data_IF_590331020539
#
_entry.id   IF_590331020539
#
_cell.length_a   1.000
_cell.length_b   1.000
_cell.length_c   1.000
_cell.angle_alpha   90.00
_cell.angle_beta   90.00
_cell.angle_gamma   90.00
#
_symmetry.space_group_name_H-M   'P 1'
#
loop_
_entity.id
_entity.type
_entity.pdbx_description
1 polymer ?
#
# COMPACT_ATOMS: atom_id res chain seq x y z
N UNK A 1 -3.74 -9.76 -5.08
CA UNK A 1 -5.54 -8.88 -4.66
C UNK A 1 -5.36 -7.96 -5.72
N UNK A 2 -4.60 -7.12 -6.41
CA UNK A 2 -5.43 -6.43 -7.77
C UNK A 2 -6.55 -6.62 -8.56
N UNK A 3 -6.07 -8.38 -8.79
CA UNK A 3 -7.13 -8.67 -10.16
C UNK A 3 -8.20 -8.65 -9.59
N UNK A 4 -9.04 -9.15 -8.09
CA UNK A 4 -10.01 -9.30 -7.84
C UNK A 4 -10.85 -7.75 -7.67
N UNK A 5 -9.87 -7.07 -7.13
CA UNK A 5 -10.36 -5.69 -7.43
C UNK A 5 -10.48 -5.04 -9.07
N UNK A 6 -10.14 -5.41 -9.78
CA UNK A 6 -10.16 -5.13 -11.20
C UNK A 6 -11.24 -5.28 -11.55
N UNK A 7 -11.55 -6.88 -11.23
CA UNK A 7 -12.46 -7.76 -12.12
C UNK A 7 -13.08 -8.48 -10.74
N UNK A 8 -14.22 -8.15 -10.09
CA UNK A 8 -14.76 -8.42 -9.04
C UNK A 8 -15.71 -9.54 -9.36
N UNK A 9 -15.54 -10.64 -8.92
CA UNK A 9 -16.77 -11.95 -9.08
C UNK A 9 -17.87 -11.56 -9.46
N UNK A 10 -18.60 -11.75 -10.41
CA UNK A 10 -20.44 -11.92 -10.47
C UNK A 10 -20.71 -12.21 -8.98
N UNK A 11 -21.81 -11.08 -8.62
CA UNK A 11 -22.47 -11.13 -7.21
C UNK A 11 -21.87 -10.72 -5.80
N UNK A 12 -20.38 -11.22 -6.59
CA UNK A 12 -19.06 -10.72 -4.87
C UNK A 12 -18.47 -8.96 -5.38
N UNK A 13 -18.99 -8.25 -5.78
CA UNK A 13 -18.66 -6.84 -6.58
C UNK A 13 -18.78 -6.38 -4.70
N UNK A 14 -19.77 -6.13 -4.11
CA UNK A 14 -20.09 -5.09 -2.61
C UNK A 14 -19.03 -6.06 -1.73
N UNK A 15 -18.97 -7.26 -1.71
CA UNK A 15 -17.84 -7.96 -0.75
C UNK A 15 -16.56 -7.65 -0.81
N UNK A 16 -16.28 -7.79 -2.07
CA UNK A 16 -15.06 -7.71 -2.55
C UNK A 16 -14.41 -6.34 -2.46
N UNK A 17 -15.20 -4.94 -2.22
CA UNK A 17 -15.41 -4.08 -1.81
C UNK A 17 -14.96 -3.42 -0.49
N UNK A 18 -16.05 -4.16 0.54
CA UNK A 18 -15.88 -4.22 1.74
C UNK A 18 -15.22 -4.54 2.34
N UNK A 19 -14.22 -5.64 1.93
CA UNK A 19 -13.11 -6.54 2.45
C UNK A 19 -11.68 -5.54 2.32
N UNK A 20 -11.69 -4.92 1.23
CA UNK A 20 -10.82 -4.20 0.53
C UNK A 20 -10.85 -2.86 1.23
N UNK A 21 -11.59 -2.13 1.46
CA UNK A 21 -12.08 -1.37 2.16
C UNK A 21 -11.54 -1.12 3.55
N UNK A 22 -12.21 -2.20 4.19
CA UNK A 22 -11.92 -2.61 5.72
C UNK A 22 -10.30 -3.18 5.86
N UNK A 23 -9.64 -3.62 4.75
CA UNK A 23 -8.78 -4.44 4.50
C UNK A 23 -7.28 -3.40 4.39
N UNK A 24 -7.31 -2.81 3.37
CA UNK A 24 -6.68 -1.92 2.51
C UNK A 24 -5.80 -1.24 3.05
N UNK A 25 -6.05 -0.55 3.95
CA UNK A 25 -4.44 -0.24 4.85
C UNK A 25 -3.69 -1.48 5.46
N UNK A 26 -4.14 -2.53 6.34
CA UNK A 26 -3.22 -3.16 6.84
C UNK A 26 -2.79 -4.38 5.51
N UNK A 27 -3.15 -4.23 4.47
CA UNK A 27 -2.38 -5.12 3.00
C UNK A 27 -1.40 -4.37 2.41
N UNK A 28 -1.37 -2.82 2.60
CA UNK A 28 -0.33 -2.05 2.51
C UNK A 28 0.86 -1.63 2.71
N UNK A 29 0.38 -2.18 4.74
CA UNK A 29 1.30 -1.91 5.35
C UNK A 29 2.27 -3.20 5.54
N UNK A 30 1.50 -4.10 5.38
CA UNK A 30 2.07 -5.57 5.09
C UNK A 30 2.99 -5.66 4.07
N UNK A 31 2.80 -5.05 2.79
CA UNK A 31 3.41 -5.51 1.48
C UNK A 31 4.62 -4.31 1.90
N UNK A 32 4.31 -3.11 2.58
CA UNK A 32 5.75 -2.12 2.43
C UNK A 32 6.63 -2.92 3.76
N UNK A 33 6.26 -3.74 4.52
CA UNK A 33 6.99 -3.98 5.24
C UNK A 33 7.83 -5.30 4.33
N UNK A 34 6.95 -6.44 3.54
CA UNK A 34 7.88 -7.27 3.06
C UNK A 34 9.18 -6.46 2.26
N UNK A 35 8.13 -5.50 1.63
CA UNK A 35 9.85 -4.86 0.53
C UNK A 35 10.60 -4.27 0.98
N UNK A 36 10.52 -3.73 2.59
CA UNK A 36 11.69 -3.17 3.05
C UNK A 36 12.50 -3.94 3.57
N UNK A 37 11.97 -5.30 3.70
CA UNK A 37 12.43 -6.59 4.77
C UNK A 37 12.33 -6.54 5.95
N UNK A 38 11.79 -5.91 6.31
CA UNK A 38 11.04 -6.01 7.88
C UNK A 38 10.19 -6.76 8.39
N UNK A 39 9.31 -7.12 7.22
CA UNK A 39 9.00 -9.25 7.77
C UNK A 39 9.59 -10.05 6.65
N UNK A 40 9.35 -11.31 7.39
CA UNK A 40 9.85 -12.19 6.87
C UNK A 40 8.60 -13.32 6.54
N UNK A 41 8.60 -13.93 5.91
CA UNK A 41 7.57 -15.12 4.89
C UNK A 41 7.92 -16.83 5.65
N UNK A 42 6.75 -17.16 5.89
CA UNK A 42 7.57 -18.46 6.90
C UNK A 42 6.29 -19.50 6.09
N UNK A 43 6.68 -21.19 6.50
CA UNK A 43 6.25 -22.17 6.35
C UNK A 43 5.94 -22.69 7.65
N UNK A 44 5.18 -22.58 8.01
CA UNK A 44 4.27 -23.62 9.16
C UNK A 44 4.74 -25.14 9.20
N UNK A 45 6.03 -25.54 9.73
CA UNK A 45 6.07 -27.75 9.57
C UNK A 45 4.99 -27.94 10.25
N UNK A 46 4.43 -29.37 10.07
CA UNK A 46 3.66 -29.76 10.44
C UNK A 46 4.54 -30.58 11.91
N UNK A 47 5.20 -30.16 12.70
CA UNK A 47 5.88 -30.26 13.25
C UNK A 47 5.99 -29.42 14.67
N UNK A 48 5.49 -28.10 14.41
CA UNK A 48 5.31 -27.16 14.75
C UNK A 48 6.28 -25.97 14.92
N UNK A 49 7.30 -26.50 14.27
CA UNK A 49 8.53 -25.55 13.75
C UNK A 49 7.99 -24.72 12.70
N UNK A 50 8.57 -23.23 12.96
CA UNK A 50 7.81 -22.20 11.99
C UNK A 50 9.27 -21.91 11.30
N UNK A 51 9.29 -22.32 9.83
CA UNK A 51 11.24 -21.65 9.38
C UNK A 51 10.43 -20.70 8.67
N UNK A 52 11.06 -19.82 8.92
CA UNK A 52 10.63 -18.10 8.16
C UNK A 52 12.11 -17.90 7.83
N UNK A 53 11.96 -17.09 6.70
CA UNK A 53 12.94 -17.15 5.73
C UNK A 53 12.77 -15.42 5.21
N UNK A 54 13.94 -14.85 4.41
CA UNK A 54 13.85 -13.77 3.83
C UNK A 54 12.90 -13.24 2.41
N UNK A 55 12.03 -12.55 2.17
CA UNK A 55 11.33 -12.08 0.80
C UNK A 55 12.79 -12.26 -0.03
N UNK A 56 12.11 -12.81 -1.04
CA UNK A 56 12.88 -13.12 -2.52
C UNK A 56 13.28 -11.48 -3.15
N UNK A 57 14.25 -11.54 -3.77
CA UNK A 57 15.06 -10.16 -4.16
C UNK A 57 13.80 -10.59 -5.89
N UNK A 58 13.11 -11.09 -6.20
CA UNK A 58 12.67 -11.42 -7.27
C UNK A 58 10.81 -10.81 -6.80
N UNK A 59 10.56 -11.40 -6.29
CA UNK A 59 8.97 -10.77 -5.22
C UNK A 59 9.52 -8.82 -5.16
N UNK A 60 10.32 -8.34 -4.26
CA UNK A 60 10.83 -7.19 -4.03
C UNK A 60 10.25 -6.48 -5.51
N UNK A 61 11.23 -6.71 -6.59
CA UNK A 61 11.21 -6.39 -7.83
C UNK A 61 10.04 -6.06 -8.03
N UNK A 62 8.77 -7.36 -8.61
CA UNK A 62 7.94 -7.52 -9.02
C UNK A 62 6.59 -6.39 -7.80
N UNK A 63 7.16 -6.39 -6.88
CA UNK A 63 6.27 -5.00 -5.93
C UNK A 63 6.43 -3.91 -6.22
N UNK A 64 7.26 -3.29 -6.48
CA UNK A 64 7.88 -2.26 -6.90
C UNK A 64 7.04 -1.67 -8.32
N UNK A 65 6.69 -2.67 -9.24
CA UNK A 65 5.99 -2.07 -10.18
C UNK A 65 4.11 -2.56 -9.43
N UNK A 66 3.96 -3.18 -8.88
CA UNK A 66 2.48 -3.71 -8.52
C UNK A 66 1.97 -3.15 -7.70
N UNK A 67 2.74 -2.31 -6.84
CA UNK A 67 2.54 -1.49 -5.08
C UNK A 67 1.67 -0.58 -5.76
N UNK A 68 2.41 0.31 -6.55
CA UNK A 68 1.80 1.89 -6.61
C UNK A 68 0.10 1.55 -7.36
N UNK A 69 0.28 0.59 -8.08
CA UNK A 69 -0.69 0.18 -9.15
C UNK A 69 -2.11 -0.23 -7.64
N UNK A 70 -1.91 -0.94 -6.69
CA UNK A 70 -2.43 -1.58 -5.13
C UNK A 70 -2.41 -0.37 -4.84
N UNK A 71 -2.00 0.76 -4.22
CA UNK A 71 -2.54 1.80 -3.74
C UNK A 71 -3.36 2.82 -4.70
N UNK A 72 -3.17 2.79 -5.84
CA UNK A 72 -4.31 3.42 -6.89
C UNK A 72 -6.05 2.99 -6.60
N UNK A 73 -5.59 1.39 -6.88
CA UNK A 73 -6.96 0.49 -6.51
C UNK A 73 -7.39 0.64 -5.16
N UNK A 74 -7.10 0.54 -4.10
CA UNK A 74 -7.14 0.65 -2.58
C UNK A 74 -7.69 2.08 -2.57
N UNK A 75 -7.01 3.28 -2.76
CA UNK A 75 -6.92 4.62 -3.01
C UNK A 75 -9.00 4.79 -3.20
N UNK A 76 -8.73 4.27 -4.14
CA UNK A 76 -10.58 4.56 -5.61
C UNK A 76 -11.20 4.03 -4.69
N UNK A 77 -11.12 2.25 -3.87
CA UNK A 77 -12.07 1.89 -3.24
C UNK A 77 -12.58 2.87 -2.04
N UNK A 78 -11.67 3.25 -1.13
CA UNK A 78 -11.81 3.92 -0.17
C UNK A 78 -12.33 5.40 -0.49
N UNK A 79 -11.67 6.39 -1.34
CA UNK A 79 -12.83 7.85 -1.58
C UNK A 79 -13.28 8.13 -0.09
N UNK A 80 -12.80 7.82 0.88
CA UNK A 80 -13.19 8.32 2.36
C UNK A 80 -12.40 7.61 3.02
N UNK A 81 -10.55 7.90 3.76
CA UNK A 81 -10.79 7.58 5.07
C UNK A 81 -9.02 8.38 4.73
N UNK A 82 -8.83 8.86 5.97
CA UNK A 82 -8.03 10.11 6.27
C UNK A 82 -6.68 9.29 6.96
N UNK A 83 -6.73 7.80 7.15
CA UNK A 83 -5.52 7.02 7.34
C UNK A 83 -4.63 6.87 6.69
N UNK A 84 -4.32 7.27 5.70
CA UNK A 84 -3.49 7.13 4.51
C UNK A 84 -2.11 7.95 4.75
N UNK A 85 -2.25 9.45 5.33
CA UNK A 85 -1.52 10.37 5.15
C UNK A 85 -0.20 10.06 6.71
N UNK A 86 -0.62 9.13 7.67
CA UNK A 86 -0.06 8.98 9.03
C UNK A 86 1.32 8.31 8.64
N UNK A 87 0.42 7.03 7.68
CA UNK A 87 1.91 6.39 7.49
C UNK A 87 3.25 6.81 6.25
N UNK A 88 2.50 8.25 5.42
CA UNK A 88 3.64 8.65 4.96
C UNK A 88 3.86 9.50 5.26
N UNK A 89 3.57 10.62 6.94
CA UNK A 89 4.34 11.69 7.34
C UNK A 89 5.30 10.67 8.55
N UNK A 90 4.73 9.70 8.88
CA UNK A 90 5.83 9.07 10.09
C UNK A 90 7.20 8.68 9.26
N UNK A 91 7.15 8.48 7.57
CA UNK A 91 8.61 8.44 7.32
C UNK A 91 9.35 9.73 7.19
N UNK A 92 8.79 10.73 7.81
CA UNK A 92 9.87 12.02 8.56
C UNK A 92 9.85 12.43 9.78
N UNK A 93 9.74 11.02 11.19
CA UNK A 93 10.21 11.22 12.13
C UNK A 93 11.06 9.63 12.74
N UNK A 94 12.30 9.83 12.04
CA UNK A 94 13.43 8.61 12.93
C UNK A 94 14.30 9.53 12.81
N UNK A 95 14.67 9.85 14.00
CA UNK A 95 16.01 10.92 13.81
C UNK A 95 17.44 9.92 13.67
N UNK A 96 17.76 11.42 12.85
CA UNK A 96 19.42 11.22 11.58
C UNK A 96 20.54 10.12 12.66
N UNK A 97 20.76 10.06 14.11
CA UNK A 97 21.95 9.85 14.26
C UNK A 97 22.05 8.15 14.56
N UNK A 98 20.65 7.12 14.06
CA UNK A 98 21.24 5.66 14.28
C UNK A 98 21.16 4.76 12.64
N UNK A 99 22.14 4.47 12.15
CA UNK A 99 22.38 3.28 11.23
C UNK A 99 23.39 4.25 10.43
N UNK A 100 24.41 4.75 10.36
CA UNK A 100 25.54 4.55 9.30
C UNK A 100 25.54 3.43 8.74
N UNK A 101 25.16 3.35 7.29
CA UNK A 101 25.49 2.86 6.16
C UNK A 101 25.06 3.33 5.09
N UNK A 102 25.59 3.85 4.47
CA UNK A 102 24.86 4.43 3.00
C UNK A 102 24.12 3.27 2.02
N UNK A 103 23.47 2.19 1.87
CA UNK A 103 23.17 1.52 0.48
C UNK A 103 22.50 2.30 -0.40
N UNK A 104 23.30 3.36 -1.47
CA UNK A 104 23.25 4.05 -2.31
C UNK A 104 22.45 3.27 -3.33
N UNK A 105 20.54 2.79 -3.13
CA UNK A 105 19.68 2.59 -4.12
C UNK A 105 19.76 3.60 -4.87
N UNK A 106 19.87 4.14 -5.71
CA UNK A 106 19.67 5.23 -6.83
C UNK A 106 17.90 4.86 -6.90
N UNK A 107 17.15 5.01 -6.35
CA UNK A 107 15.45 4.24 -7.02
C UNK A 107 15.28 5.62 -7.58
N UNK A 108 14.72 4.94 -8.66
CA UNK A 108 14.20 6.16 -10.04
C UNK A 108 12.77 6.71 -9.29
N UNK A 109 13.33 7.78 -8.86
CA UNK A 109 12.33 8.94 -8.63
C UNK A 109 11.62 9.59 -9.51
N UNK A 110 11.42 9.48 -10.21
CA UNK A 110 10.32 9.95 -11.56
C UNK A 110 9.06 9.36 -11.68
N UNK A 111 9.33 8.31 -11.47
CA UNK A 111 7.67 7.09 -11.90
C UNK A 111 6.88 7.81 -10.25
N UNK A 112 8.07 7.92 -9.06
CA UNK A 112 6.72 7.85 -7.90
C UNK A 112 6.36 9.44 -7.91
N UNK A 113 7.39 10.11 -8.32
CA UNK A 113 6.22 11.38 -8.52
C UNK A 113 5.73 11.93 -9.47
N UNK A 114 5.14 11.09 -10.33
CA UNK A 114 4.04 11.10 -11.37
C UNK A 114 2.57 10.08 -10.44
N UNK A 115 2.96 9.34 -9.53
CA UNK A 115 1.73 8.58 -9.03
C UNK A 115 1.34 9.41 -7.65
N UNK A 116 2.56 9.83 -7.16
CA UNK A 116 2.09 10.75 -5.99
C UNK A 116 1.16 12.63 -7.06
N UNK A 117 1.59 12.98 -7.66
CA UNK A 117 0.59 13.85 -8.14
C UNK A 117 -0.46 13.25 -9.08
N UNK A 118 -0.55 12.40 -9.29
CA UNK A 118 -2.31 11.92 -9.46
C UNK A 118 -2.85 11.29 -8.12
N UNK A 119 -2.22 10.91 -7.12
CA UNK A 119 -3.16 10.80 -5.72
C UNK A 119 -3.22 11.70 -5.33
N UNK A 120 -2.61 12.45 -5.07
CA UNK A 120 -2.79 14.04 -4.96
C UNK A 120 -3.85 15.14 -5.49
N UNK A 121 -3.99 15.18 -6.61
CA UNK A 121 -5.06 15.82 -7.75
C UNK A 121 -6.48 14.25 -7.45
N UNK A 122 -6.53 13.60 -6.98
CA UNK A 122 -7.92 12.83 -6.55
C UNK A 122 -7.99 12.76 -5.61
N UNK A 123 -7.35 13.08 -4.19
CA UNK A 123 -7.64 13.63 -2.69
C UNK A 123 -8.67 14.79 -2.96
N UNK A 124 -7.76 16.09 -3.87
CA UNK A 124 -8.29 17.36 -3.93
C UNK A 124 -9.87 17.45 -4.58
N UNK A 125 -9.65 16.61 -5.74
CA UNK A 125 -11.31 16.15 -6.24
C UNK A 125 -12.19 15.71 -5.22
N UNK A 126 -12.00 15.17 -4.72
CA UNK A 126 -12.91 14.19 -3.40
C UNK A 126 -12.98 15.73 -2.80
N UNK A 127 -12.35 16.26 -1.82
CA UNK A 127 -12.85 16.94 -1.21
C UNK A 127 -14.12 17.74 -2.14
N UNK A 128 -13.62 18.30 -2.63
CA UNK A 128 -14.96 19.44 -3.66
C UNK A 128 -16.33 18.56 -3.90
N UNK A 129 -16.60 17.64 -3.77
CA UNK A 129 -17.67 16.73 -3.97
C UNK A 129 -18.54 16.51 -2.86
N UNK A 130 -17.65 16.35 -1.47
CA UNK A 130 -18.46 16.30 -0.72
C UNK A 130 -18.93 17.60 0.34
N UNK A 131 -18.11 18.87 0.12
CA UNK A 131 -19.03 20.23 0.27
C UNK A 131 -20.29 21.00 -0.57
N UNK A 132 -20.64 20.15 -1.55
CA UNK A 132 -21.71 19.89 -2.25
C UNK A 132 -23.10 19.73 -1.73
N UNK A 133 -23.16 18.52 -0.75
CA UNK A 133 -24.08 17.55 -0.34
C UNK A 133 -24.63 17.70 1.60
N UNK A 134 -24.06 18.60 1.57
CA UNK A 134 -24.37 19.29 3.13
C UNK A 134 -24.88 20.64 2.96
N UNK A 135 -25.79 20.86 2.29
CA UNK A 135 -27.23 21.53 1.91
C UNK A 135 -28.06 21.70 1.36
N UNK A 136 -29.08 20.06 1.75
CA UNK A 136 -30.04 20.26 1.23
C UNK A 136 -31.05 19.35 2.58
#
# INVERSE_FOLDING_TARGET
MTYAMLKPPKHFEELVTAHFRQNGSAILTACKAYMDGRARVGELAGNGSSRTTSVSSKFKTSMDVIYPKLLMLLAKIEASVESFEQQLKEERLCDPAVIAKPMIVKKKIGFAKNIFKVVRKLLKSSKKQNASKSVS
#
